data_IF_996812241674
#
_entry.id   IF_996812241674
#
_cell.length_a   1.000
_cell.length_b   1.000
_cell.length_c   1.000
_cell.angle_alpha   90.00
_cell.angle_beta   90.00
_cell.angle_gamma   90.00
#
_symmetry.space_group_name_H-M   'P 1'
#
loop_
_entity.id
_entity.type
_entity.pdbx_description
1 polymer ?
#
# COMPACT_ATOMS: atom_id res chain seq x y z
N UNK A 1 -9.54 -12.72 -4.54
CA UNK A 1 -9.10 -11.34 -5.54
C UNK A 1 -9.58 -10.87 -6.21
N UNK A 2 -10.05 -9.69 -6.31
CA UNK A 2 -10.68 -8.54 -7.31
C UNK A 2 -9.72 -9.07 -9.04
N UNK A 3 -10.66 -9.26 -10.07
CA UNK A 3 -10.13 -9.34 -11.06
C UNK A 3 -9.76 -7.75 -11.09
N UNK A 4 -8.70 -7.36 -12.01
CA UNK A 4 -7.91 -6.51 -12.55
C UNK A 4 -9.26 -5.69 -13.43
N UNK A 5 -9.96 -4.81 -13.23
CA UNK A 5 -10.86 -3.87 -14.31
C UNK A 5 -10.03 -3.11 -15.35
N UNK A 6 -10.11 -3.49 -16.82
CA UNK A 6 -9.44 -3.34 -17.29
C UNK A 6 -10.64 -1.71 -18.14
N UNK A 7 -10.07 -0.69 -18.16
CA UNK A 7 -10.39 0.37 -17.75
C UNK A 7 -10.10 1.18 -19.55
N UNK A 8 -11.01 1.63 -20.44
CA UNK A 8 -10.93 2.78 -21.59
C UNK A 8 -12.04 3.85 -21.48
N UNK A 9 -12.15 5.23 -21.53
CA UNK A 9 -10.94 5.73 -22.69
C UNK A 9 -10.84 7.14 -21.94
N UNK A 10 -9.57 7.14 -22.21
CA UNK A 10 -8.79 8.34 -22.44
C UNK A 10 -9.44 9.78 -20.95
N UNK A 11 -10.30 10.21 -20.98
CA UNK A 11 -10.66 11.34 -19.81
C UNK A 11 -10.73 10.48 -18.13
N UNK A 12 -10.70 8.57 -18.32
CA UNK A 12 -10.41 8.37 -16.86
C UNK A 12 -9.08 7.80 -16.88
N UNK A 13 -8.16 7.82 -18.00
CA UNK A 13 -6.40 7.29 -18.04
C UNK A 13 -5.60 8.77 -17.31
N UNK A 14 -6.40 9.82 -17.91
CA UNK A 14 -5.99 11.02 -16.91
C UNK A 14 -6.28 11.01 -15.39
N UNK A 15 -7.47 10.82 -15.53
CA UNK A 15 -7.71 10.56 -13.95
C UNK A 15 -7.19 9.59 -13.00
N UNK A 16 -6.91 8.06 -13.32
CA UNK A 16 -6.25 7.29 -12.61
C UNK A 16 -4.40 7.67 -12.56
N UNK A 17 -4.01 8.13 -14.03
CA UNK A 17 -2.68 8.35 -13.54
C UNK A 17 -2.12 9.58 -13.00
N UNK A 18 -3.26 10.83 -12.73
CA UNK A 18 -3.30 11.32 -11.54
C UNK A 18 -3.39 11.35 -10.39
N UNK A 19 -3.47 9.60 -9.97
CA UNK A 19 -3.50 9.33 -8.70
C UNK A 19 -2.18 9.13 -8.94
N UNK A 20 -0.98 9.31 -9.62
CA UNK A 20 0.69 8.84 -8.94
C UNK A 20 1.24 10.10 -8.81
N UNK A 21 1.17 10.16 -7.72
CA UNK A 21 1.86 12.08 -7.06
C UNK A 21 3.48 12.03 -7.84
N UNK A 22 3.71 12.83 -8.45
CA UNK A 22 5.22 13.46 -8.83
C UNK A 22 5.75 13.44 -7.52
N UNK A 23 6.83 12.60 -7.60
CA UNK A 23 8.09 12.08 -6.76
C UNK A 23 7.90 10.67 -5.72
N UNK A 24 6.69 10.16 -5.96
CA UNK A 24 6.12 8.66 -5.56
C UNK A 24 6.65 7.52 -6.03
N UNK A 25 7.11 6.84 -4.94
CA UNK A 25 7.21 5.67 -5.44
C UNK A 25 7.03 5.07 -6.46
N UNK A 26 7.86 4.41 -7.72
CA UNK A 26 6.97 3.47 -8.22
C UNK A 26 7.99 2.18 -8.94
N UNK A 27 7.13 0.87 -8.75
CA UNK A 27 8.08 -0.45 -9.51
C UNK A 27 8.73 -0.61 -10.88
N UNK A 28 9.29 -0.52 -11.75
CA UNK A 28 8.82 -0.93 -13.01
C UNK A 28 9.48 -2.51 -13.23
N UNK A 29 8.66 -3.22 -13.78
CA UNK A 29 8.55 -4.70 -14.06
C UNK A 29 9.42 -4.26 -16.05
N UNK A 30 10.68 -5.24 -16.13
CA UNK A 30 11.08 -5.66 -17.17
C UNK A 30 11.21 -7.00 -17.14
N UNK A 31 10.88 -7.21 -18.73
CA UNK A 31 11.00 -8.52 -19.09
C UNK A 31 12.07 -8.90 -20.40
N UNK A 32 13.18 -9.28 -20.10
CA UNK A 32 14.16 -9.25 -21.15
C UNK A 32 13.76 -10.61 -22.36
N UNK A 33 14.47 -10.08 -23.58
CA UNK A 33 13.79 -11.47 -24.80
C UNK A 33 13.78 -13.02 -24.01
N UNK A 34 14.21 -13.70 -23.84
CA UNK A 34 14.72 -15.02 -22.77
C UNK A 34 13.56 -14.95 -22.06
N UNK A 35 12.53 -13.65 -21.82
CA UNK A 35 11.55 -13.86 -21.01
C UNK A 35 11.50 -13.98 -19.32
N UNK A 36 13.08 -13.59 -18.88
CA UNK A 36 13.70 -13.05 -17.51
C UNK A 36 12.60 -11.97 -17.09
N UNK A 37 12.51 -11.91 -15.85
CA UNK A 37 11.74 -10.59 -15.49
C UNK A 37 12.34 -10.68 -14.44
N UNK A 38 12.39 -8.62 -14.09
CA UNK A 38 13.49 -8.11 -13.14
C UNK A 38 12.32 -6.95 -12.60
N UNK A 39 12.44 -6.72 -11.16
CA UNK A 39 11.51 -5.51 -11.09
C UNK A 39 12.35 -4.90 -9.80
N UNK A 40 12.28 -3.71 -10.58
CA UNK A 40 12.87 -2.08 -9.77
C UNK A 40 12.28 -0.89 -9.18
N UNK A 41 12.77 -1.07 -8.30
CA UNK A 41 12.13 0.66 -7.49
C UNK A 41 12.74 1.58 -8.45
N UNK A 42 11.77 2.43 -8.38
CA UNK A 42 12.57 4.28 -8.53
C UNK A 42 11.17 4.85 -8.16
N UNK A 43 11.31 6.59 -8.69
CA UNK A 43 10.40 7.22 -8.83
C UNK A 43 9.56 7.63 -10.13
N UNK A 44 8.24 7.98 -9.36
CA UNK A 44 7.39 9.11 -10.87
C UNK A 44 7.95 10.34 -10.63
N UNK A 45 8.29 11.08 -11.95
CA UNK A 45 8.64 12.18 -11.80
C UNK A 45 7.12 12.66 -12.72
N UNK A 46 6.41 12.56 -13.09
CA UNK A 46 5.46 13.16 -13.88
C UNK A 46 4.85 12.39 -15.30
N UNK A 47 3.94 13.80 -15.76
CA UNK A 47 3.55 12.90 -17.25
C UNK A 47 3.13 14.50 -17.85
N UNK A 48 3.12 14.43 -19.12
CA UNK A 48 2.22 15.55 -20.01
C UNK A 48 1.11 14.89 -20.82
N UNK A 49 -0.11 14.82 -20.52
CA UNK A 49 -1.38 14.37 -20.95
C UNK A 49 -1.12 14.27 -22.13
N UNK A 50 -1.58 12.42 -22.63
CA UNK A 50 -1.17 12.37 -24.25
C UNK A 50 0.00 12.61 -24.90
N UNK A 51 0.64 12.75 -24.25
CA UNK A 51 2.58 12.88 -25.10
C UNK A 51 2.97 11.77 -24.32
N UNK A 52 3.60 12.02 -23.00
CA UNK A 52 4.45 11.50 -22.60
C UNK A 52 4.40 11.14 -21.24
N UNK A 53 5.39 10.16 -20.12
CA UNK A 53 5.21 9.49 -18.86
C UNK A 53 7.00 10.20 -18.71
N UNK A 54 6.88 10.03 -17.69
CA UNK A 54 8.64 10.77 -17.09
C UNK A 54 8.88 9.79 -15.82
N UNK A 55 9.50 8.83 -15.83
CA UNK A 55 9.85 8.02 -14.61
C UNK A 55 11.00 8.08 -14.58
N UNK A 56 12.15 8.58 -13.66
CA UNK A 56 13.48 8.08 -12.96
C UNK A 56 13.90 7.04 -13.80
N UNK A 57 15.12 6.83 -14.05
CA UNK A 57 15.47 5.46 -14.45
C UNK A 57 16.56 5.36 -13.14
N UNK A 58 15.84 3.40 -13.23
CA UNK A 58 16.44 3.08 -11.90
C UNK A 58 17.98 3.15 -11.57
N UNK A 59 18.29 3.12 -10.07
CA UNK A 59 19.35 3.00 -9.83
C UNK A 59 20.64 2.09 -10.66
N UNK A 60 21.41 1.97 -11.27
CA UNK A 60 22.21 1.50 -11.81
C UNK A 60 23.30 0.20 -11.60
N UNK A 61 23.28 0.41 -10.18
CA UNK A 61 24.12 -0.23 -9.40
C UNK A 61 22.74 -1.90 -8.88
N UNK A 62 21.16 -1.09 -9.11
CA UNK A 62 20.33 -2.26 -9.42
C UNK A 62 20.34 -3.12 -9.92
N UNK A 63 20.04 -2.22 -11.51
CA UNK A 63 19.94 -3.31 -12.16
C UNK A 63 20.46 -3.80 -12.81
N UNK A 64 21.85 -4.21 -12.90
CA UNK A 64 22.81 -4.81 -13.36
C UNK A 64 23.04 -5.01 -15.08
N UNK A 65 22.69 -6.57 -14.88
CA UNK A 65 22.69 -6.78 -16.61
C UNK A 65 20.99 -6.55 -16.77
N UNK A 66 20.64 -6.15 -16.54
CA UNK A 66 18.73 -5.53 -17.07
C UNK A 66 18.77 -4.27 -17.13
N UNK A 67 19.86 -3.28 -17.20
CA UNK A 67 19.99 -2.07 -17.60
C UNK A 67 20.34 -1.88 -19.28
N UNK A 68 20.60 -2.82 -19.73
CA UNK A 68 20.65 -3.30 -21.38
C UNK A 68 19.44 -3.44 -22.27
N UNK A 69 18.62 -3.92 -21.56
CA UNK A 69 17.39 -3.75 -21.95
C UNK A 69 16.20 -2.72 -21.80
N UNK A 70 16.60 -1.79 -20.92
CA UNK A 70 15.68 -0.54 -20.98
C UNK A 70 16.59 0.23 -22.26
N UNK A 71 16.01 0.23 -22.89
CA UNK A 71 16.08 0.55 -24.59
C UNK A 71 15.14 1.62 -24.94
N UNK A 72 15.01 2.11 -26.38
CA UNK A 72 13.97 2.90 -26.93
C UNK A 72 13.04 1.33 -27.76
N UNK A 73 12.37 1.31 -27.26
CA UNK A 73 11.32 0.30 -28.09
C UNK A 73 10.54 -0.73 -27.43
N UNK A 74 11.41 -0.69 -25.73
CA UNK A 74 10.89 -1.83 -25.02
C UNK A 74 9.33 -1.53 -24.01
N UNK A 75 9.13 -2.66 -24.34
CA UNK A 75 7.79 -2.60 -23.20
C UNK A 75 8.01 -2.18 -21.73
N UNK A 76 8.05 -1.05 -20.79
CA UNK A 76 8.04 -1.67 -19.58
C UNK A 76 6.64 -1.32 -18.81
N UNK A 77 7.07 -2.14 -17.51
CA UNK A 77 5.14 -2.09 -17.30
C UNK A 77 5.67 -0.92 -15.82
N UNK A 78 4.70 -0.17 -15.33
CA UNK A 78 5.09 1.06 -14.45
C UNK A 78 3.98 0.47 -13.20
N UNK A 79 4.21 0.41 -11.71
CA UNK A 79 3.11 0.01 -11.23
C UNK A 79 3.62 1.21 -10.11
N UNK A 80 2.59 2.33 -9.54
CA UNK A 80 2.68 2.87 -8.16
C UNK A 80 1.70 2.65 -7.56
N UNK A 81 1.75 2.72 -6.21
CA UNK A 81 1.64 2.14 -4.79
C UNK A 81 0.56 3.78 -4.64
N UNK A 82 -0.96 3.80 -4.95
CA UNK A 82 -1.61 5.10 -4.26
C UNK A 82 -1.89 4.59 -2.66
N UNK A 83 -1.38 5.55 -1.92
CA UNK A 83 -1.07 6.13 -0.21
C UNK A 83 -2.66 6.09 -0.41
N UNK A 84 -3.62 5.87 0.66
CA UNK A 84 -4.82 6.14 1.12
C UNK A 84 -5.95 4.86 1.82
N UNK A 85 -7.05 5.81 1.89
CA UNK A 85 -8.03 4.65 2.96
C UNK A 85 -8.30 3.14 2.05
N UNK A 86 -8.16 3.21 0.67
CA UNK A 86 -8.77 2.06 0.02
C UNK A 86 -7.36 1.25 -0.53
N UNK A 87 -6.13 2.00 -0.63
CA UNK A 87 -4.77 1.35 -0.91
C UNK A 87 -4.98 0.85 -2.39
N UNK A 88 -4.44 0.83 -3.40
CA UNK A 88 -4.67 0.57 -5.18
C UNK A 88 -3.56 0.61 -5.08
N UNK A 89 -3.21 0.00 -6.22
CA UNK A 89 -1.86 -0.68 -7.09
C UNK A 89 -2.41 -0.22 -8.57
N UNK A 90 -1.70 1.51 -9.05
CA UNK A 90 -2.10 1.55 -10.67
C UNK A 90 -0.87 1.36 -11.65
N UNK A 91 -1.23 0.20 -12.13
CA UNK A 91 -0.66 -0.32 -13.39
C UNK A 91 -0.80 -0.12 -14.89
N UNK A 92 0.42 0.36 -15.62
CA UNK A 92 0.33 0.24 -16.89
C UNK A 92 1.26 -0.18 -17.53
N UNK A 93 1.66 -0.38 -19.10
CA UNK A 93 2.05 -0.99 -19.72
C UNK A 93 2.80 0.40 -21.11
N UNK A 94 4.09 0.70 -20.58
CA UNK A 94 4.38 1.50 -21.81
C UNK A 94 5.75 1.36 -22.61
N UNK A 95 5.83 2.14 -23.77
CA UNK A 95 7.17 2.24 -24.61
C UNK A 95 7.74 2.92 -23.62
N UNK A 96 9.27 2.18 -23.80
CA UNK A 96 10.06 3.27 -24.07
C UNK A 96 10.23 4.38 -25.01
N UNK A 97 10.56 5.67 -25.24
CA UNK A 97 10.41 6.74 -26.37
C UNK A 97 12.02 6.85 -26.38
N UNK A 98 12.32 7.63 -25.15
CA UNK A 98 13.89 7.85 -25.22
C UNK A 98 14.36 7.70 -23.82
N UNK A 99 15.83 7.60 -23.59
CA UNK A 99 16.31 7.92 -22.39
C UNK A 99 16.77 9.42 -21.90
N UNK A 100 17.18 10.10 -21.29
CA UNK A 100 17.96 11.21 -21.16
C UNK A 100 18.92 11.15 -19.89
N UNK A 101 20.07 12.02 -20.07
CA UNK A 101 21.05 11.82 -19.16
C UNK A 101 21.29 13.07 -18.03
N UNK A 102 20.59 14.01 -18.33
CA UNK A 102 20.77 15.50 -17.84
C UNK A 102 19.47 16.11 -17.79
N UNK A 103 19.24 16.70 -16.29
CA UNK A 103 19.73 16.52 -15.28
C UNK A 103 19.92 15.26 -14.26
N UNK A 104 19.43 14.45 -14.67
CA UNK A 104 19.46 13.13 -14.14
C UNK A 104 19.35 11.85 -15.52
N UNK A 105 19.25 10.67 -14.99
CA UNK A 105 18.53 9.69 -16.17
C UNK A 105 17.61 9.95 -16.18
N UNK A 106 16.73 9.60 -17.08
CA UNK A 106 15.07 9.92 -17.04
C UNK A 106 14.38 8.69 -18.05
N UNK A 107 13.96 8.23 -18.03
CA UNK A 107 13.15 7.20 -19.02
C UNK A 107 11.50 8.50 -19.49
N UNK A 108 11.45 8.45 -21.08
CA UNK A 108 10.54 9.11 -21.56
C UNK A 108 10.00 7.60 -21.95
N UNK A 109 8.46 7.55 -21.51
CA UNK A 109 7.54 6.52 -22.16
C UNK A 109 6.49 7.15 -22.74
N UNK A 110 5.87 6.50 -23.74
CA UNK A 110 4.74 6.66 -24.38
C UNK A 110 3.89 7.11 -23.39
N UNK A 111 2.48 8.13 -23.73
CA UNK A 111 1.48 7.96 -22.88
C UNK A 111 0.62 6.96 -22.93
N UNK A 112 0.30 6.09 -21.96
CA UNK A 112 -0.31 4.49 -22.22
C UNK A 112 -1.92 4.67 -22.30
N UNK A 113 -2.21 3.58 -23.32
CA UNK A 113 -3.13 3.67 -23.75
C UNK A 113 -4.24 3.47 -22.71
N UNK A 114 -4.11 2.48 -21.73
CA UNK A 114 -5.21 1.77 -20.87
C UNK A 114 -4.30 1.57 -19.39
N UNK A 115 -4.83 1.86 -18.57
CA UNK A 115 -4.25 1.80 -16.86
C UNK A 115 -5.10 0.82 -16.17
N UNK A 116 -4.83 -0.20 -15.69
CA UNK A 116 -5.30 -0.65 -14.47
C UNK A 116 -5.37 -0.59 -13.21
N UNK A 117 -6.65 -0.78 -12.30
CA UNK A 117 -6.23 -0.09 -11.08
C UNK A 117 -6.75 -1.26 -10.69
N UNK A 118 -6.11 -2.02 -9.44
CA UNK A 118 -6.16 -2.80 -8.65
C UNK A 118 -6.10 -2.55 -7.38
N UNK A 119 -7.71 -2.45 -6.59
CA UNK A 119 -7.58 -2.40 -5.19
C UNK A 119 -6.84 -3.42 -4.03
N UNK A 120 -6.16 -3.22 -3.35
CA UNK A 120 -5.27 -4.14 -2.76
C UNK A 120 -6.08 -4.53 -1.72
N UNK A 121 -7.02 -3.83 -1.09
CA UNK A 121 -7.74 -4.17 0.05
C UNK A 121 -9.14 -4.85 -0.37
N UNK A 122 -9.74 -5.75 0.17
CA UNK A 122 -11.08 -6.20 -0.18
C UNK A 122 -12.25 -5.16 0.72
N UNK A 123 -12.03 -4.36 1.91
CA UNK A 123 -12.75 -3.71 2.45
C UNK A 123 -12.09 -2.64 2.70
N UNK A 124 -12.99 -1.13 2.70
CA UNK A 124 -12.74 -0.15 3.05
C UNK A 124 -11.95 0.22 4.65
N UNK A 125 -11.06 0.83 4.99
CA UNK A 125 -10.36 1.17 6.60
C UNK A 125 -10.75 2.10 6.17
N UNK A 126 -10.95 2.87 8.11
CA UNK A 126 -11.09 3.89 8.63
C UNK A 126 -9.91 4.64 8.95
N UNK A 127 -9.35 5.49 9.02
CA UNK A 127 -8.43 6.14 9.97
C UNK A 127 -9.12 6.75 11.02
N UNK A 128 -8.24 6.09 12.41
CA UNK A 128 -8.86 6.64 13.68
C UNK A 128 -7.64 6.66 14.56
N UNK A 129 -7.64 6.91 16.00
CA UNK A 129 -6.92 7.20 17.30
C UNK A 129 -7.69 6.56 18.36
N UNK A 130 -8.15 5.28 18.50
CA UNK A 130 -8.65 4.71 19.17
C UNK A 130 -7.11 3.98 20.23
N UNK A 131 -8.10 4.66 21.60
CA UNK A 131 -6.91 3.54 22.62
C UNK A 131 -7.23 2.70 23.15
N UNK A 132 -6.72 2.05 22.90
CA UNK A 132 -6.69 -0.01 23.47
C UNK A 132 -5.58 -0.30 24.33
N UNK A 133 -5.68 -1.93 24.22
CA UNK A 133 -4.46 -2.73 25.34
C UNK A 133 -4.59 -3.64 24.26
N UNK A 134 -3.55 -4.29 23.65
CA UNK A 134 -2.85 -5.42 23.02
C UNK A 134 -2.46 -6.27 24.21
N UNK A 135 -3.51 -7.98 24.18
CA UNK A 135 -2.64 -8.81 25.01
C UNK A 135 -1.94 -9.47 24.59
N UNK A 136 -0.88 -9.81 24.54
CA UNK A 136 0.54 -10.83 23.57
C UNK A 136 0.66 -11.65 24.81
N UNK A 137 0.65 -12.93 24.78
CA UNK A 137 0.93 -14.15 25.77
C UNK A 137 -0.12 -13.89 27.22
N UNK A 138 1.32 -13.51 27.96
CA UNK A 138 0.55 -13.02 29.00
C UNK A 138 0.58 -11.37 29.60
N UNK A 139 0.68 -10.68 29.24
CA UNK A 139 1.47 -9.73 28.66
C UNK A 139 0.70 -8.52 28.08
N UNK A 140 0.26 -7.15 28.91
CA UNK A 140 -0.68 -6.27 28.51
C UNK A 140 0.24 -4.91 27.93
N UNK A 141 0.00 -4.65 26.95
CA UNK A 141 0.33 -3.35 26.20
C UNK A 141 -0.41 -2.13 25.82
N UNK A 142 -0.04 -1.23 25.91
CA UNK A 142 -0.88 0.20 25.77
C UNK A 142 -0.69 0.65 23.92
N UNK A 143 -1.87 0.34 23.10
CA UNK A 143 -1.67 0.42 21.67
C UNK A 143 -2.86 1.47 21.15
N UNK A 144 -2.58 2.24 19.95
CA UNK A 144 -3.42 2.56 19.31
C UNK A 144 -3.97 2.32 18.22
N UNK A 145 -5.37 1.93 17.40
CA UNK A 145 -5.91 1.51 16.94
C UNK A 145 -5.87 2.99 15.76
N UNK A 146 -4.80 2.80 14.68
CA UNK A 146 -4.57 3.78 14.00
C UNK A 146 -5.50 3.63 12.54
N UNK A 147 -5.89 2.28 12.22
CA UNK A 147 -6.58 2.02 10.91
C UNK A 147 -7.52 1.51 11.16
N UNK A 148 -8.68 0.89 10.71
CA UNK A 148 -9.95 -0.28 11.21
C UNK A 148 -10.51 -0.54 9.69
N UNK A 149 -10.76 -1.55 9.97
CA UNK A 149 -11.91 -1.85 8.78
C UNK A 149 -12.57 -4.06 9.23
N UNK A 150 -13.38 -3.77 8.56
CA UNK A 150 -14.28 -4.75 9.20
C UNK A 150 -13.56 -6.35 9.50
N UNK A 151 -12.63 -6.50 8.35
CA UNK A 151 -12.01 -7.75 8.66
C UNK A 151 -10.44 -7.44 9.68
N UNK A 152 -10.22 -6.38 10.00
CA UNK A 152 -9.07 -5.95 10.67
C UNK A 152 -8.68 -4.83 10.64
N UNK A 153 -7.64 -4.11 11.76
CA UNK A 153 -6.97 -3.08 11.98
C UNK A 153 -5.52 -2.82 11.78
N UNK A 154 -5.21 -1.80 12.03
CA UNK A 154 -3.65 -1.61 12.46
C UNK A 154 -3.54 -0.67 13.88
N UNK A 155 -2.91 -1.81 14.50
CA UNK A 155 -2.07 -1.29 15.62
C UNK A 155 -0.68 -0.50 15.98
N UNK A 156 -0.40 0.67 16.45
CA UNK A 156 0.37 1.13 17.06
C UNK A 156 0.79 1.06 18.36
N UNK A 157 2.11 0.53 18.77
CA UNK A 157 2.74 0.46 20.32
C UNK A 157 3.95 1.40 20.55
N UNK A 158 3.65 2.18 21.03
CA UNK A 158 5.01 3.13 21.60
C UNK A 158 5.79 2.42 22.16
N UNK A 159 6.73 2.73 22.31
CA UNK A 159 8.19 1.92 23.14
C UNK A 159 8.18 0.38 22.86
N UNK A 160 7.09 0.29 21.48
CA UNK A 160 7.42 -1.51 21.20
C UNK A 160 8.67 -2.47 20.68
N UNK A 161 9.61 -1.79 21.27
CA UNK A 161 10.82 -2.34 20.20
C UNK A 161 11.27 -3.57 21.23
N UNK A 162 11.06 -3.45 22.57
CA UNK A 162 11.54 -5.25 22.93
C UNK A 162 9.92 -6.77 22.93
N UNK A 163 9.00 -5.92 22.14
CA UNK A 163 8.34 -6.93 22.19
C UNK A 163 8.53 -7.79 21.05
N UNK A 164 8.91 -8.97 21.48
CA UNK A 164 8.68 -10.49 20.33
C UNK A 164 7.75 -10.71 20.31
N UNK A 165 7.15 -10.55 19.21
CA UNK A 165 6.06 -10.81 18.58
C UNK A 165 6.18 -11.17 17.17
N UNK A 166 5.79 -12.17 16.56
CA UNK A 166 5.81 -12.62 14.84
C UNK A 166 4.79 -12.84 14.22
N UNK A 167 4.65 -12.86 13.20
CA UNK A 167 3.15 -13.10 11.95
C UNK A 167 2.50 -14.50 12.64
N UNK A 168 1.10 -14.41 12.15
CA UNK A 168 0.51 -15.59 12.63
C UNK A 168 0.35 -15.85 14.26
N UNK A 169 0.82 -15.40 15.44
CA UNK A 169 1.06 -15.62 16.77
C UNK A 169 -0.81 -15.12 17.18
N UNK A 170 -1.92 -15.42 17.53
CA UNK A 170 -3.39 -14.94 18.12
C UNK A 170 -2.87 -13.69 19.13
N UNK A 171 -3.70 -12.66 19.40
CA UNK A 171 -3.29 -11.76 19.87
C UNK A 171 -4.58 -11.40 20.19
N UNK A 172 -5.25 -10.80 21.80
CA UNK A 172 -6.43 -10.06 22.03
C UNK A 172 -6.38 -8.71 22.05
N UNK A 173 -7.23 -7.63 21.59
CA UNK A 173 -7.33 -6.24 21.24
C UNK A 173 -8.70 -6.19 22.34
N UNK A 174 -8.02 -5.31 23.58
CA UNK A 174 -8.98 -4.43 24.67
C UNK A 174 -9.55 -3.27 24.28
N UNK A 175 -10.37 -2.90 24.49
CA UNK A 175 -10.74 -1.39 24.02
C UNK A 175 -11.37 -1.43 25.48
N UNK A 176 -11.36 -0.69 26.42
CA UNK A 176 -11.39 0.09 27.53
C UNK A 176 -12.50 1.12 27.48
N UNK A 177 -13.60 0.89 28.07
CA UNK A 177 -14.48 2.06 28.48
C UNK A 177 -14.87 2.88 27.35
N UNK A 178 -15.10 2.61 25.95
CA UNK A 178 -15.65 2.66 25.04
C UNK A 178 -17.28 3.00 25.16
N UNK A 179 -16.95 4.43 24.91
CA UNK A 179 -18.63 5.13 25.20
C UNK A 179 -19.29 4.62 25.95
N UNK A 180 -18.29 4.44 27.33
CA UNK A 180 -19.73 4.27 28.29
C UNK A 180 -19.91 3.15 28.68
N UNK A 181 -20.13 1.94 27.74
CA UNK A 181 -20.52 0.61 27.34
C UNK A 181 -19.44 -0.68 27.01
N UNK A 182 -19.22 -0.74 28.21
CA UNK A 182 -18.56 -1.77 28.47
C UNK A 182 -17.00 -2.26 27.73
N UNK A 183 -16.45 -2.84 28.27
CA UNK A 183 -14.88 -3.51 27.25
C UNK A 183 -15.17 -4.83 26.03
N UNK A 184 -14.54 -3.83 25.09
CA UNK A 184 -14.45 -4.80 23.96
C UNK A 184 -13.76 -5.62 23.90
N UNK A 185 -13.79 -6.43 23.75
CA UNK A 185 -12.49 -7.72 23.50
C UNK A 185 -12.79 -8.26 22.17
N UNK A 186 -11.54 -8.26 21.43
CA UNK A 186 -11.64 -8.87 19.84
C UNK A 186 -10.15 -9.51 19.53
N UNK A 187 -10.83 -11.17 19.27
CA UNK A 187 -9.83 -12.03 19.11
C UNK A 187 -9.04 -11.84 17.37
N UNK A 188 -8.10 -11.59 17.14
CA UNK A 188 -7.37 -11.04 15.85
C UNK A 188 -5.74 -12.00 15.78
N UNK A 189 -5.66 -12.30 14.67
CA UNK A 189 -4.19 -12.76 14.44
C UNK A 189 -3.30 -11.62 13.57
N UNK A 190 -1.90 -12.01 13.70
CA UNK A 190 -1.14 -10.82 13.37
C UNK A 190 -0.80 -11.24 11.90
N UNK A 191 -1.14 -10.54 10.77
CA UNK A 191 -0.62 -10.39 9.75
C UNK A 191 0.36 -9.75 9.23
N UNK A 192 1.05 -8.80 9.76
CA UNK A 192 2.73 -7.94 9.77
C UNK A 192 2.18 -7.04 10.80
N UNK A 193 4.31 -6.84 11.08
CA UNK A 193 4.76 -6.49 12.06
C UNK A 193 6.13 -5.20 10.98
N UNK A 194 5.82 -3.96 11.34
CA UNK A 194 6.94 -3.34 10.97
C UNK A 194 6.95 -1.83 12.41
N UNK A 195 8.57 -2.53 12.37
CA UNK A 195 9.79 -1.57 13.49
C UNK A 195 9.74 0.03 12.64
N UNK A 196 9.23 0.82 13.47
CA UNK A 196 8.88 2.78 13.39
C UNK A 196 9.76 2.76 14.79
N UNK A 197 9.93 4.11 14.10
CA UNK A 197 11.33 5.16 15.16
C UNK A 197 10.99 4.98 16.56
N UNK A 198 9.57 5.27 16.21
CA UNK A 198 9.29 5.53 18.25
C UNK A 198 8.47 4.19 18.54
N UNK A 199 8.70 3.48 18.07
CA UNK A 199 8.04 2.12 18.77
C UNK A 199 7.45 0.97 17.37
N UNK A 200 6.17 0.77 17.61
CA UNK A 200 5.99 -0.65 16.62
C UNK A 200 4.71 -0.75 16.05
N UNK A 201 4.39 -0.90 14.69
CA UNK A 201 3.27 -0.96 14.05
C UNK A 201 3.04 -2.51 13.86
N UNK A 202 1.49 -3.09 13.82
CA UNK A 202 1.09 -4.14 13.95
C UNK A 202 -0.28 -3.96 13.19
N UNK A 203 -0.10 -4.88 12.09
CA UNK A 203 -1.56 -5.03 11.07
C UNK A 203 -2.21 -6.29 11.78
N UNK A 204 -3.27 -6.55 12.04
CA UNK A 204 -4.23 -7.80 12.43
C UNK A 204 -5.13 -8.03 11.87
N UNK A 205 -5.62 -8.94 11.60
CA UNK A 205 -6.76 -9.51 11.35
C UNK A 205 -7.60 -10.48 12.21
N UNK A 206 -9.21 -9.40 12.03
CA UNK A 206 -9.90 -10.35 12.90
C UNK A 206 -10.37 -12.03 13.15
N UNK A 207 -10.44 -12.18 14.15
CA UNK A 207 -11.18 -13.76 14.03
C UNK A 207 -12.82 -13.36 13.89
N UNK A 208 -13.52 -14.29 13.01
CA UNK A 208 -14.62 -14.74 12.44
C UNK A 208 -16.01 -14.54 13.81
N UNK A 209 -15.59 -14.74 14.99
CA UNK A 209 -16.40 -15.02 15.63
C UNK A 209 -16.75 -13.38 16.65
N UNK A 210 -16.06 -12.16 15.92
CA UNK A 210 -16.30 -10.87 16.83
C UNK A 210 -17.17 -9.98 15.55
N UNK A 211 -17.95 -10.50 14.93
CA UNK A 211 -18.23 -9.57 13.97
C UNK A 211 -19.15 -8.32 13.95
N UNK A 212 -20.04 -8.52 15.16
CA UNK A 212 -20.79 -7.28 15.27
C UNK A 212 -20.17 -6.56 16.43
N UNK A 213 -19.48 -6.91 17.23
CA UNK A 213 -19.06 -6.13 17.92
C UNK A 213 -17.52 -5.04 17.20
N UNK A 214 -16.98 -5.54 15.74
CA UNK A 214 -16.27 -4.82 14.79
C UNK A 214 -17.21 -4.29 14.48
N UNK A 215 -18.40 -4.38 13.95
CA UNK A 215 -19.20 -3.08 13.19
C UNK A 215 -19.77 -2.49 14.10
N UNK A 216 -20.23 -2.86 15.50
CA UNK A 216 -20.08 -1.53 16.07
C UNK A 216 -19.38 -0.56 16.31
N UNK A 217 -17.70 -0.97 16.98
CA UNK A 217 -16.75 -0.41 16.38
C UNK A 217 -16.52 0.52 15.68
N UNK A 218 -16.34 -0.03 13.94
CA UNK A 218 -16.33 1.02 13.15
C UNK A 218 -17.80 1.70 12.75
N UNK A 219 -19.11 1.92 13.29
CA UNK A 219 -19.96 2.64 12.98
C UNK A 219 -19.93 4.13 13.99
N UNK A 220 -19.15 3.21 15.38
CA UNK A 220 -18.62 4.35 16.25
C UNK A 220 -17.32 5.15 16.10
N UNK A 221 -16.55 4.77 15.21
CA UNK A 221 -15.35 5.37 14.65
C UNK A 221 -15.62 6.34 13.33
N UNK A 222 -16.96 5.98 12.53
CA UNK A 222 -17.55 6.81 11.35
C UNK A 222 -18.22 7.95 12.46
N UNK A 223 -18.49 7.98 13.34
CA UNK A 223 -19.51 8.91 13.97
C UNK A 223 -18.33 10.03 15.06
N UNK A 224 -17.19 9.82 15.20
CA UNK A 224 -16.26 10.80 16.53
C UNK A 224 -15.18 11.15 15.24
N UNK A 225 -15.46 11.13 14.01
CA UNK A 225 -15.10 12.37 13.05
C UNK A 225 -15.23 13.32 12.65
N UNK A 226 -16.69 13.71 12.97
CA UNK A 226 -17.61 15.15 13.01
C UNK A 226 -17.76 15.51 13.75
#
# INVERSE_FOLDING_TARGET
MAEPVKVDVINRLNRNLGLLHAGGQVTIDIVTPAGKKGKFRTTFIGYLPKQYVLVQFPDPNRLGAFAQYISQGTNITVRGLIEGHEGAVVAFVSKVRQTLQIPSRIMVLEFPKTVSLQSLRSTIRIDTDIQSKIKVKQDYWQAAIKDLSVKGCQLYIANGDSLLINKGEEVHIVIEQFHSKSNVKLGAEICNVKPQVDGLSIGVQFSKNDKDKILELLSLALVAEL
#
